data_IF_983001804927
#
_entry.id   IF_983001804927
#
_cell.length_a   1.000
_cell.length_b   1.000
_cell.length_c   1.000
_cell.angle_alpha   90.00
_cell.angle_beta   90.00
_cell.angle_gamma   90.00
#
_symmetry.space_group_name_H-M   'P 1'
#
loop_
_entity.id
_entity.type
_entity.pdbx_description
1 polymer ?
#
# COMPACT_ATOMS: atom_id res chain seq x y z
N UNK A 1 10.82 3.57 -6.49
CA UNK A 1 11.67 4.71 -6.91
C UNK A 1 12.81 3.71 -7.70
N UNK A 2 12.97 2.83 -7.66
CA UNK A 2 14.20 1.77 -8.30
C UNK A 2 13.53 1.42 -9.84
N UNK A 3 12.65 0.96 -9.54
CA UNK A 3 11.74 0.69 -10.74
C UNK A 3 11.74 1.77 -11.78
N UNK A 4 10.97 3.04 -11.29
CA UNK A 4 11.60 4.45 -12.51
C UNK A 4 12.26 4.72 -12.59
N UNK A 5 13.58 4.67 -11.83
CA UNK A 5 14.81 5.27 -12.96
C UNK A 5 15.26 4.00 -13.45
N UNK A 6 15.04 2.93 -13.09
CA UNK A 6 15.14 2.02 -14.05
C UNK A 6 14.78 1.79 -15.69
N UNK A 7 13.47 1.75 -15.47
CA UNK A 7 12.69 2.44 -16.53
C UNK A 7 12.88 3.81 -17.23
N UNK A 8 13.45 4.37 -16.69
CA UNK A 8 13.76 6.00 -17.80
C UNK A 8 15.13 5.62 -18.21
N UNK A 9 16.12 4.41 -17.47
CA UNK A 9 17.20 4.56 -18.28
C UNK A 9 16.74 3.56 -19.78
N UNK A 10 15.79 2.51 -19.45
CA UNK A 10 15.41 2.14 -20.42
C UNK A 10 14.57 2.92 -21.42
N UNK A 11 13.96 3.59 -21.20
CA UNK A 11 12.62 4.26 -22.36
C UNK A 11 13.52 5.36 -23.25
N UNK A 12 14.75 6.00 -22.32
CA UNK A 12 15.97 7.05 -23.51
C UNK A 12 16.52 5.96 -23.41
N UNK A 13 16.91 4.82 -23.94
CA UNK A 13 17.90 3.79 -25.04
C UNK A 13 19.40 4.20 -24.45
N UNK A 14 19.66 5.62 -23.98
CA UNK A 14 21.06 5.81 -23.38
C UNK A 14 21.87 5.21 -22.33
N UNK A 15 21.16 4.54 -21.45
CA UNK A 15 21.99 3.35 -20.82
C UNK A 15 21.25 2.41 -20.26
N UNK A 16 20.04 2.24 -21.61
CA UNK A 16 19.36 0.83 -21.39
C UNK A 16 19.69 -0.50 -20.25
N UNK A 17 20.98 -0.95 -20.60
CA UNK A 17 21.33 -1.95 -19.98
C UNK A 17 21.58 -2.18 -18.42
N UNK A 18 22.14 -0.69 -18.12
CA UNK A 18 22.42 -0.56 -16.69
C UNK A 18 20.45 -0.31 -16.11
N UNK A 19 19.64 0.31 -17.13
CA UNK A 19 18.28 0.16 -16.63
C UNK A 19 17.63 -1.81 -16.60
N UNK A 20 17.90 -2.58 -17.78
CA UNK A 20 17.63 -3.57 -17.41
C UNK A 20 17.97 -4.10 -15.81
N UNK A 21 19.15 -4.36 -16.16
CA UNK A 21 19.76 -4.87 -14.83
C UNK A 21 19.38 -4.46 -13.51
N UNK A 22 19.39 -2.87 -13.07
CA UNK A 22 18.12 -2.72 -11.97
C UNK A 22 17.06 -2.93 -12.15
N UNK A 23 16.59 -2.97 -13.39
CA UNK A 23 14.80 -3.78 -12.71
C UNK A 23 15.08 -5.05 -12.66
N UNK A 24 15.70 -5.93 -13.08
CA UNK A 24 15.85 -7.53 -12.70
C UNK A 24 16.44 -7.59 -11.90
N UNK A 25 17.58 -6.67 -10.91
CA UNK A 25 17.76 -6.80 -9.63
C UNK A 25 16.83 -6.83 -8.43
N UNK A 26 16.08 -5.64 -9.18
CA UNK A 26 14.70 -5.34 -7.85
C UNK A 26 13.40 -5.88 -7.96
N UNK A 27 13.12 -6.99 -9.23
CA UNK A 27 12.30 -8.23 -9.29
C UNK A 27 12.78 -9.18 -8.64
N UNK A 28 14.18 -9.52 -8.70
CA UNK A 28 14.87 -10.55 -7.89
C UNK A 28 14.79 -10.40 -6.40
N UNK A 29 15.23 -9.55 -6.16
CA UNK A 29 15.88 -9.49 -4.60
C UNK A 29 14.22 -8.43 -4.00
N UNK A 30 13.26 -8.10 -4.49
CA UNK A 30 12.57 -6.78 -3.76
C UNK A 30 10.61 -7.37 -3.90
N UNK A 31 10.71 -7.31 -5.46
CA UNK A 31 9.44 -8.13 -5.59
C UNK A 31 9.27 -8.53 -6.91
N UNK A 32 8.80 -9.65 -6.81
CA UNK A 32 8.93 -10.30 -8.18
C UNK A 32 7.59 -9.86 -9.21
N UNK A 33 6.50 -9.07 -8.91
CA UNK A 33 6.02 -9.10 -9.68
C UNK A 33 6.20 -7.64 -10.83
N UNK A 34 7.17 -7.48 -10.69
CA UNK A 34 8.21 -6.44 -11.64
C UNK A 34 8.55 -7.13 -12.62
N UNK A 35 8.54 -8.43 -13.18
CA UNK A 35 9.19 -8.87 -14.15
C UNK A 35 8.01 -9.17 -14.89
N UNK A 36 6.33 -9.01 -14.80
CA UNK A 36 5.72 -8.07 -15.64
C UNK A 36 5.75 -6.75 -16.51
N UNK A 37 6.85 -6.08 -15.82
CA UNK A 37 7.75 -4.50 -16.30
C UNK A 37 8.88 -5.35 -17.30
N UNK A 38 9.49 -6.10 -16.48
CA UNK A 38 10.92 -6.31 -16.95
C UNK A 38 10.86 -7.16 -18.47
N UNK A 39 10.36 -8.10 -18.43
CA UNK A 39 10.02 -8.95 -19.45
C UNK A 39 9.54 -8.01 -21.08
N UNK A 40 8.53 -6.80 -20.85
CA UNK A 40 8.54 -6.58 -21.99
C UNK A 40 9.29 -5.40 -22.31
N UNK A 41 10.21 -4.62 -21.01
CA UNK A 41 11.32 -3.65 -21.19
C UNK A 41 12.38 -4.46 -22.13
N UNK A 42 13.00 -5.65 -21.50
CA UNK A 42 13.91 -6.33 -22.01
C UNK A 42 13.32 -6.42 -23.75
N UNK A 43 12.37 -6.82 -23.89
CA UNK A 43 11.70 -7.03 -25.82
C UNK A 43 11.69 -5.90 -26.62
N UNK A 44 11.10 -4.72 -25.63
CA UNK A 44 11.24 -3.48 -26.14
C UNK A 44 13.09 -3.14 -26.48
N UNK A 45 13.46 -3.01 -25.61
CA UNK A 45 15.15 -2.88 -25.77
C UNK A 45 15.70 -3.39 -26.63
N UNK A 46 15.54 -4.75 -27.00
CA UNK A 46 16.18 -5.76 -27.86
C UNK A 46 15.87 -5.26 -29.42
N UNK A 47 14.64 -4.92 -29.46
CA UNK A 47 13.53 -4.47 -30.96
C UNK A 47 13.67 -3.59 -30.84
N UNK A 48 13.66 -2.35 -30.20
CA UNK A 48 13.52 -0.76 -30.72
C UNK A 48 14.89 -0.31 -30.66
N UNK A 49 15.71 -0.40 -29.62
CA UNK A 49 17.07 -0.09 -30.00
C UNK A 49 18.13 -0.65 -30.39
N UNK A 50 17.64 -1.89 -31.22
CA UNK A 50 18.38 -2.99 -32.42
C UNK A 50 19.62 -2.80 -31.46
N UNK A 51 19.71 -3.71 -29.86
CA UNK A 51 20.66 -4.43 -29.41
C UNK A 51 20.58 -5.55 -29.27
N UNK A 52 22.04 -5.88 -29.87
CA UNK A 52 22.19 -7.40 -29.89
C UNK A 52 21.85 -8.48 -28.99
N UNK A 53 20.71 -9.61 -29.32
CA UNK A 53 20.05 -10.28 -28.30
C UNK A 53 20.63 -10.67 -27.33
N UNK A 54 22.10 -11.31 -27.50
CA UNK A 54 22.44 -11.99 -26.90
C UNK A 54 23.18 -10.99 -25.42
N UNK A 55 23.37 -9.82 -25.45
CA UNK A 55 23.94 -8.63 -24.84
C UNK A 55 22.55 -8.41 -23.53
N UNK A 56 21.42 -8.66 -24.45
CA UNK A 56 20.49 -8.41 -23.99
C UNK A 56 19.87 -9.42 -22.97
N UNK A 57 20.19 -10.22 -23.47
CA UNK A 57 19.62 -11.61 -22.79
C UNK A 57 20.46 -12.02 -21.65
N UNK A 58 22.19 -11.83 -22.06
CA UNK A 58 23.23 -12.16 -20.55
C UNK A 58 23.33 -11.22 -19.75
N UNK A 59 22.58 -9.62 -19.91
CA UNK A 59 22.44 -9.02 -18.86
C UNK A 59 21.58 -9.07 -18.07
N UNK A 60 20.29 -9.58 -18.53
CA UNK A 60 19.28 -10.28 -17.62
C UNK A 60 19.85 -11.30 -17.12
N UNK A 61 19.98 -12.52 -17.29
CA UNK A 61 20.62 -13.57 -16.97
C UNK A 61 21.84 -13.66 -15.67
N UNK A 62 22.70 -12.91 -16.22
CA UNK A 62 23.91 -12.63 -15.11
C UNK A 62 22.88 -12.01 -13.36
N UNK A 63 22.44 -10.97 -14.54
CA UNK A 63 21.73 -10.32 -13.09
C UNK A 63 21.25 -10.81 -12.06
N UNK A 64 19.57 -11.28 -12.83
CA UNK A 64 19.01 -12.29 -11.83
C UNK A 64 19.75 -13.22 -11.07
N UNK A 65 20.75 -14.11 -12.00
CA UNK A 65 21.73 -15.08 -10.81
C UNK A 65 22.28 -14.74 -10.01
N UNK A 66 22.68 -13.50 -10.09
CA UNK A 66 23.47 -12.75 -9.07
C UNK A 66 22.54 -12.07 -8.07
N UNK A 67 21.61 -11.90 -8.03
CA UNK A 67 20.50 -11.21 -7.28
C UNK A 67 19.73 -12.00 -6.55
N UNK A 68 19.32 -13.70 -7.22
CA UNK A 68 18.93 -14.37 -6.60
C UNK A 68 19.81 -15.14 -5.52
N UNK A 69 21.48 -15.56 -5.94
CA UNK A 69 22.58 -15.49 -5.00
C UNK A 69 22.39 -14.79 -3.89
N UNK A 70 22.76 -13.73 -3.85
CA UNK A 70 22.52 -12.13 -2.95
C UNK A 70 21.06 -12.86 -1.88
N UNK A 71 20.13 -12.68 -2.69
CA UNK A 71 18.69 -12.74 -1.69
C UNK A 71 19.28 -14.07 -1.24
N UNK A 72 19.58 -15.62 -1.60
CA UNK A 72 19.61 -16.73 -0.75
C UNK A 72 20.56 -16.85 0.21
N UNK A 73 21.98 -16.26 0.14
CA UNK A 73 22.92 -15.86 1.35
C UNK A 73 22.31 -15.28 1.90
N UNK A 74 21.89 -13.75 2.05
CA UNK A 74 21.50 -12.86 3.07
C UNK A 74 20.46 -13.56 3.59
N UNK A 75 19.22 -13.83 3.11
CA UNK A 75 18.08 -14.16 3.40
C UNK A 75 18.12 -16.05 4.35
N UNK A 76 18.28 -16.63 3.55
CA UNK A 76 18.97 -17.52 4.48
C UNK A 76 19.84 -17.77 5.96
N UNK A 77 20.59 -16.55 6.01
CA UNK A 77 21.13 -16.53 6.89
C UNK A 77 19.99 -15.39 8.05
N UNK A 78 19.91 -14.54 7.75
CA UNK A 78 18.75 -13.91 8.87
C UNK A 78 17.36 -14.60 9.06
N UNK A 79 17.06 -15.54 8.00
CA UNK A 79 15.35 -16.72 8.80
C UNK A 79 15.74 -17.58 8.78
N UNK A 80 17.64 -17.96 9.15
CA UNK A 80 17.96 -19.82 9.68
C UNK A 80 17.16 -20.62 8.88
N UNK A 81 17.05 -20.80 7.80
CA UNK A 81 16.36 -21.50 6.65
C UNK A 81 17.56 -21.69 5.57
N UNK A 82 17.91 -22.90 5.44
CA UNK A 82 18.92 -23.18 4.01
C UNK A 82 17.93 -22.60 2.99
N UNK A 83 18.97 -22.11 2.00
CA UNK A 83 18.42 -22.13 0.67
C UNK A 83 17.42 -20.80 0.39
N UNK A 84 16.82 -20.13 1.31
CA UNK A 84 15.65 -19.34 0.82
C UNK A 84 15.72 -18.41 0.15
N UNK A 85 14.95 -18.30 -0.87
CA UNK A 85 14.47 -16.90 -1.74
C UNK A 85 13.12 -16.99 -1.68
N UNK A 86 13.06 -15.53 -0.50
CA UNK A 86 11.57 -15.14 -0.44
C UNK A 86 10.18 -15.34 -1.44
N UNK A 87 11.22 -14.20 -2.61
CA UNK A 87 10.46 -14.17 -3.80
C UNK A 87 10.08 -15.21 -4.85
N UNK A 88 11.03 -15.98 -4.95
CA UNK A 88 10.56 -17.34 -5.36
C UNK A 88 9.49 -18.42 -5.01
N UNK A 89 9.76 -18.16 -3.20
CA UNK A 89 8.41 -18.95 -2.39
C UNK A 89 7.25 -18.34 -2.61
N UNK A 90 7.10 -17.02 -2.48
CA UNK A 90 6.20 -16.28 -3.07
C UNK A 90 4.96 -16.60 -4.17
N UNK A 91 6.14 -16.96 -5.30
CA UNK A 91 5.12 -17.29 -6.75
C UNK A 91 5.02 -18.40 -6.82
N UNK A 92 6.02 -19.57 -6.09
CA UNK A 92 5.48 -21.17 -5.59
C UNK A 92 3.86 -21.03 -5.25
N UNK A 93 3.99 -20.52 -4.01
CA UNK A 93 2.32 -20.16 -3.45
C UNK A 93 1.47 -19.47 -3.69
N UNK A 94 1.38 -17.91 -4.60
CA UNK A 94 0.99 -17.78 -5.10
C UNK A 94 0.35 -17.83 -6.65
N UNK A 95 0.94 -18.29 -7.73
CA UNK A 95 1.20 -18.45 -8.89
C UNK A 95 0.91 -20.48 -9.26
N UNK A 96 2.12 -20.63 -8.67
CA UNK A 96 1.87 -22.30 -8.96
C UNK A 96 0.98 -23.75 -8.21
N UNK A 97 1.00 -22.96 -6.84
CA UNK A 97 -0.46 -23.05 -6.20
C UNK A 97 -1.70 -22.72 -6.09
N UNK A 98 -1.73 -21.69 -6.62
CA UNK A 98 -2.96 -21.08 -6.83
C UNK A 98 -3.48 -20.29 -6.15
N UNK A 99 -2.50 -20.30 -4.50
CA UNK A 99 -3.17 -20.02 -3.00
C UNK A 99 -3.22 -18.61 -3.29
N UNK A 100 -3.49 -18.00 -4.16
CA UNK A 100 -3.38 -16.22 -4.07
C UNK A 100 -4.85 -16.07 -4.01
N UNK A 101 -5.66 -16.83 -4.24
CA UNK A 101 -7.43 -17.03 -3.65
C UNK A 101 -7.58 -17.05 -2.20
N UNK A 102 -6.65 -17.72 -1.56
CA UNK A 102 -6.76 -17.48 -0.02
C UNK A 102 -6.73 -16.17 0.71
N UNK A 103 -6.48 -14.96 -0.28
CA UNK A 103 -6.17 -13.66 0.37
C UNK A 103 -7.55 -12.79 -0.12
N UNK A 104 -8.63 -13.90 -0.78
CA UNK A 104 -9.68 -13.35 -1.47
C UNK A 104 -9.59 -13.26 -2.97
N UNK A 105 -10.90 -12.81 -3.52
CA UNK A 105 -11.00 -13.17 -5.45
C UNK A 105 -11.61 -12.13 -5.86
N UNK A 106 -11.09 -11.03 -6.90
CA UNK A 106 -11.58 -10.31 -7.48
C UNK A 106 -11.52 -10.39 -8.67
N UNK A 107 -12.65 -10.01 -9.52
CA UNK A 107 -12.58 -10.11 -10.73
C UNK A 107 -11.70 -9.23 -11.99
N UNK A 108 -11.03 -10.14 -13.02
CA UNK A 108 -10.48 -9.66 -14.17
C UNK A 108 -10.18 -8.21 -14.24
N UNK A 109 -11.12 -7.48 -13.97
CA UNK A 109 -11.28 -5.99 -14.82
C UNK A 109 -10.99 -5.02 -13.52
N UNK A 110 -10.91 -5.74 -12.54
CA UNK A 110 -10.66 -4.94 -11.02
C UNK A 110 -9.88 -3.95 -11.17
N UNK A 111 -8.56 -4.01 -12.00
CA UNK A 111 -7.47 -3.02 -12.13
C UNK A 111 -7.91 -1.97 -12.92
N UNK A 112 -8.60 -1.85 -13.84
CA UNK A 112 -8.99 -1.36 -15.01
C UNK A 112 -9.94 -0.43 -14.45
N UNK A 113 -11.04 -0.65 -14.13
CA UNK A 113 -12.32 -0.10 -13.92
C UNK A 113 -12.46 0.44 -12.11
N UNK A 114 -11.59 -0.50 -11.38
CA UNK A 114 -11.70 0.27 -9.90
C UNK A 114 -10.44 1.12 -8.91
N UNK A 115 -9.40 0.23 -9.54
CA UNK A 115 -7.75 0.94 -9.09
C UNK A 115 -7.37 1.49 -9.85
N UNK A 116 -7.39 1.68 -11.17
CA UNK A 116 -6.48 2.97 -11.87
C UNK A 116 -7.29 3.93 -11.73
N UNK A 117 -8.50 4.12 -12.18
CA UNK A 117 -9.53 5.55 -11.38
C UNK A 117 -9.12 6.04 -9.99
N UNK A 118 -9.04 5.38 -9.18
CA UNK A 118 -9.40 5.49 -7.28
C UNK A 118 -7.39 6.23 -7.26
N UNK A 119 -6.67 5.00 -8.03
CA UNK A 119 -5.14 5.78 -7.92
C UNK A 119 -4.62 6.99 -8.79
N UNK A 120 -5.14 7.07 -10.18
CA UNK A 120 -4.84 8.17 -10.66
C UNK A 120 -5.95 9.32 -10.86
N UNK A 121 -6.70 9.23 -10.03
CA UNK A 121 -7.85 9.87 -10.18
C UNK A 121 -7.91 11.07 -11.97
N UNK A 122 -7.76 12.16 -11.97
CA UNK A 122 -7.47 12.88 -13.55
C UNK A 122 -6.38 12.45 -13.95
N UNK A 123 -5.36 11.84 -13.59
CA UNK A 123 -4.27 11.20 -14.23
C UNK A 123 -5.19 9.89 -15.24
N UNK A 124 -6.36 9.43 -15.16
CA UNK A 124 -6.41 8.58 -15.54
C UNK A 124 -7.19 8.90 -17.15
N UNK A 125 -7.83 9.76 -16.60
CA UNK A 125 -9.13 9.98 -17.77
C UNK A 125 -7.85 10.93 -18.67
N UNK A 126 -6.62 11.76 -18.74
CA UNK A 126 -5.80 12.20 -19.19
C UNK A 126 -4.36 10.94 -19.81
N UNK A 127 -4.78 10.44 -19.52
CA UNK A 127 -3.86 9.33 -19.75
C UNK A 127 -4.46 8.63 -20.66
N UNK A 128 -5.72 7.97 -20.79
CA UNK A 128 -6.44 7.76 -21.84
C UNK A 128 -6.58 8.53 -22.90
N UNK A 129 -6.52 10.17 -22.70
CA UNK A 129 -6.34 10.61 -24.35
C UNK A 129 -4.86 10.56 -24.26
N UNK A 130 -4.23 10.96 -23.95
CA UNK A 130 -2.51 10.28 -24.15
C UNK A 130 -2.35 9.27 -24.94
N UNK A 131 -2.93 8.21 -24.74
CA UNK A 131 -3.30 7.04 -25.59
C UNK A 131 -3.31 7.39 -27.19
N UNK A 132 -4.74 8.19 -27.18
CA UNK A 132 -4.69 8.77 -28.60
C UNK A 132 -3.65 9.11 -29.80
N UNK A 133 -2.71 9.71 -29.04
CA UNK A 133 -1.79 10.38 -29.94
C UNK A 133 -0.71 9.20 -30.26
N UNK A 134 -0.29 9.53 -31.48
CA UNK A 134 0.16 8.43 -32.51
C UNK A 134 1.79 8.15 -31.64
N UNK A 135 2.48 9.57 -31.28
CA UNK A 135 3.80 8.95 -30.83
C UNK A 135 3.62 8.28 -29.47
N UNK A 136 2.76 8.18 -28.75
CA UNK A 136 2.44 7.19 -27.67
C UNK A 136 2.54 5.93 -27.64
N UNK A 137 1.96 5.23 -29.22
CA UNK A 137 2.55 3.95 -29.35
C UNK A 137 3.29 3.58 -30.56
N UNK A 138 4.31 4.69 -30.44
CA UNK A 138 5.91 4.38 -30.76
C UNK A 138 7.06 4.52 -29.22
N UNK A 139 6.06 4.58 -28.53
CA UNK A 139 6.67 4.71 -27.16
C UNK A 139 6.80 3.47 -26.22
N UNK A 140 7.55 3.26 -25.49
CA UNK A 140 7.51 1.65 -24.41
C UNK A 140 6.30 1.74 -23.52
N UNK A 141 5.48 3.01 -22.96
CA UNK A 141 4.64 3.48 -22.23
C UNK A 141 3.68 2.54 -22.22
N UNK A 142 3.18 2.55 -23.45
CA UNK A 142 1.60 2.00 -23.10
C UNK A 142 1.62 0.30 -23.37
N UNK A 143 3.03 -0.21 -24.25
CA UNK A 143 3.04 -1.64 -24.10
C UNK A 143 3.80 -2.07 -22.31
N UNK A 144 4.20 -1.44 -21.99
CA UNK A 144 4.52 -1.23 -20.60
C UNK A 144 3.89 -1.47 -19.29
N UNK A 145 2.41 -0.68 -19.76
CA UNK A 145 1.26 -0.64 -18.78
C UNK A 145 0.75 -1.71 -18.91
N UNK A 146 -0.24 -2.19 -20.82
CA UNK A 146 -1.10 -2.83 -20.52
C UNK A 146 -0.45 -4.47 -20.10
N UNK A 147 1.21 -4.98 -20.71
CA UNK A 147 1.22 -5.87 -20.28
C UNK A 147 1.32 -6.01 -18.79
N UNK A 148 1.96 -5.08 -18.06
CA UNK A 148 1.79 -5.31 -16.22
C UNK A 148 0.77 -5.56 -15.94
N UNK A 149 -0.77 -4.40 -16.29
CA UNK A 149 -1.76 -4.93 -15.93
C UNK A 149 -2.58 -5.78 -16.24
N UNK A 150 -2.55 -6.45 -17.68
CA UNK A 150 -2.52 -7.50 -18.21
C UNK A 150 -2.19 -8.90 -17.47
N UNK A 151 -1.34 -9.12 -16.86
CA UNK A 151 -0.39 -9.79 -16.21
C UNK A 151 -1.06 -10.45 -15.30
N UNK A 152 -0.90 -9.05 -14.32
CA UNK A 152 -1.72 -8.95 -12.62
C UNK A 152 -2.84 -9.42 -12.82
N UNK A 153 -3.69 -9.09 -13.83
CA UNK A 153 -5.46 -9.48 -14.07
C UNK A 153 -5.30 -10.58 -13.84
N UNK A 154 -4.30 -11.94 -14.52
CA UNK A 154 -4.69 -13.58 -14.18
C UNK A 154 -4.41 -13.75 -12.95
N UNK A 155 -4.10 -12.97 -11.93
CA UNK A 155 -4.26 -13.45 -10.31
C UNK A 155 -5.50 -13.29 -9.68
N UNK A 156 -5.83 -14.53 -8.86
CA UNK A 156 -7.00 -14.45 -8.32
C UNK A 156 -7.24 -13.41 -7.54
N UNK A 157 -6.06 -12.94 -6.78
CA UNK A 157 -6.36 -11.96 -5.49
C UNK A 157 -5.58 -10.64 -6.16
N UNK A 158 -6.41 -9.44 -6.25
CA UNK A 158 -5.90 -7.77 -6.69
C UNK A 158 -6.02 -7.41 -5.65
N UNK A 159 -4.46 -6.60 -5.46
CA UNK A 159 -4.14 -5.53 -4.81
C UNK A 159 -3.62 -4.51 -5.48
N UNK A 160 -5.02 -3.06 -5.13
CA UNK A 160 -4.03 -1.84 -5.78
C UNK A 160 -2.21 -1.80 -5.63
N UNK A 161 -1.66 -2.06 -4.87
CA UNK A 161 -0.12 -1.88 -4.69
C UNK A 161 0.32 -2.20 -5.66
N UNK A 162 0.09 -3.28 -6.16
CA UNK A 162 0.65 -3.96 -7.71
C UNK A 162 0.88 -3.05 -8.54
N UNK A 163 0.04 -2.31 -8.67
CA UNK A 163 0.02 -0.86 -9.90
C UNK A 163 0.70 0.11 -9.84
N UNK A 164 1.05 0.38 -8.18
CA UNK A 164 2.18 1.56 -7.92
C UNK A 164 3.38 1.45 -9.21
N UNK A 165 4.10 1.15 -9.53
CA UNK A 165 5.06 0.83 -10.23
C UNK A 165 4.78 1.39 -11.70
N UNK A 166 3.70 1.05 -12.46
CA UNK A 166 2.63 1.84 -13.87
C UNK A 166 2.40 3.15 -13.28
N UNK A 167 2.07 3.83 -12.00
CA UNK A 167 1.51 4.91 -11.66
C UNK A 167 2.69 6.25 -12.50
N UNK A 168 3.69 6.41 -12.50
CA UNK A 168 4.78 7.07 -13.36
C UNK A 168 4.25 6.71 -14.47
N UNK A 169 4.35 5.93 -15.48
CA UNK A 169 4.37 5.85 -16.37
C UNK A 169 2.68 6.40 -17.31
N UNK A 170 2.15 5.97 -16.32
CA UNK A 170 0.38 6.48 -16.65
C UNK A 170 0.60 7.92 -16.38
N UNK A 171 1.43 8.60 -15.93
CA UNK A 171 1.41 10.24 -15.74
C UNK A 171 1.91 10.48 -16.58
N UNK A 172 3.02 10.05 -17.14
CA UNK A 172 3.42 10.27 -18.46
C UNK A 172 2.63 10.88 -19.57
N UNK A 173 1.93 9.57 -19.59
CA UNK A 173 0.38 9.55 -20.57
C UNK A 173 -0.57 11.06 -20.32
N UNK A 174 -1.02 10.65 -18.80
CA UNK A 174 -1.34 12.08 -18.41
C UNK A 174 -1.12 13.09 -19.15
N UNK A 175 0.68 13.60 -18.55
CA UNK A 175 1.32 14.58 -19.07
C UNK A 175 0.79 14.87 -20.69
N UNK A 176 1.04 13.92 -21.31
CA UNK A 176 0.87 14.00 -23.18
C UNK A 176 -0.57 14.41 -23.18
N UNK A 177 -1.59 13.64 -22.92
CA UNK A 177 -2.52 13.97 -22.60
C UNK A 177 -3.30 15.54 -21.95
N UNK A 178 -3.15 16.05 -21.02
CA UNK A 178 -3.21 17.32 -20.51
C UNK A 178 -2.54 18.31 -22.11
N UNK A 179 -1.03 17.81 -22.67
CA UNK A 179 -0.99 18.63 -23.15
C UNK A 179 -1.34 19.19 -25.01
N UNK A 180 -2.62 17.97 -24.89
CA UNK A 180 -3.63 18.19 -25.87
C UNK A 180 -4.89 18.98 -25.87
N UNK A 181 -5.22 18.79 -24.07
CA UNK A 181 -6.47 19.60 -23.72
C UNK A 181 -6.34 21.17 -23.65
N UNK A 182 -5.11 21.60 -22.87
CA UNK A 182 -4.78 22.76 -22.69
C UNK A 182 -4.79 23.65 -24.06
N UNK A 183 -4.62 23.14 -25.21
CA UNK A 183 -4.59 24.02 -26.62
C UNK A 183 -5.63 24.87 -26.81
N UNK A 184 -6.85 24.05 -25.81
CA UNK A 184 -8.24 25.34 -26.23
C UNK A 184 -8.47 26.10 -25.35
N UNK A 185 -9.05 26.91 -24.77
CA UNK A 185 -9.64 28.15 -23.45
C UNK A 185 -10.44 26.95 -22.87
N UNK A 186 -11.14 25.80 -23.04
CA UNK A 186 -12.54 25.35 -22.71
C UNK A 186 -11.16 24.25 -21.67
N UNK A 187 -10.45 23.61 -22.82
CA UNK A 187 -9.89 22.69 -22.13
C UNK A 187 -8.41 23.09 -20.95
N UNK A 188 -7.98 24.38 -20.70
CA UNK A 188 -7.42 25.11 -19.61
C UNK A 188 -8.10 25.56 -18.39
N UNK A 189 -9.86 25.39 -18.16
CA UNK A 189 -10.56 25.57 -17.41
C UNK A 189 -11.27 24.09 -16.52
N UNK A 190 -11.15 23.13 -17.92
CA UNK A 190 -11.69 21.64 -17.65
C UNK A 190 -10.43 21.10 -17.04
N UNK A 191 -8.77 21.13 -17.33
CA UNK A 191 -7.95 20.98 -16.95
C UNK A 191 -7.75 21.49 -15.36
N UNK A 192 -8.04 22.95 -14.99
CA UNK A 192 -7.93 23.18 -13.68
C UNK A 192 -8.79 22.70 -13.02
N UNK A 193 -10.11 22.37 -13.52
CA UNK A 193 -10.75 21.43 -13.01
C UNK A 193 -10.86 20.34 -12.37
N UNK A 194 -9.87 19.56 -13.64
CA UNK A 194 -9.56 18.31 -13.15
C UNK A 194 -8.32 18.25 -11.93
N UNK A 195 -7.32 19.09 -11.85
CA UNK A 195 -6.37 19.19 -11.17
C UNK A 195 -6.80 19.24 -9.72
N UNK A 196 -7.96 20.72 -9.60
CA UNK A 196 -8.57 21.27 -8.12
C UNK A 196 -9.46 19.74 -7.55
N UNK A 197 -10.24 18.89 -8.83
CA UNK A 197 -10.58 18.27 -7.77
C UNK A 197 -9.78 16.47 -7.22
N UNK A 198 -8.51 16.60 -7.99
CA UNK A 198 -7.73 15.50 -7.77
C UNK A 198 -7.50 16.13 -6.38
N UNK A 199 -6.72 16.90 -6.56
CA UNK A 199 -6.01 17.52 -4.99
C UNK A 199 -6.89 17.41 -3.99
N UNK A 200 -8.83 18.24 -3.86
CA UNK A 200 -9.58 18.38 -3.33
C UNK A 200 -9.97 16.31 -2.45
N UNK A 201 -9.82 14.96 -3.71
CA UNK A 201 -10.01 14.07 -3.42
C UNK A 201 -8.58 13.89 -2.29
N UNK A 202 -7.52 13.79 -2.84
CA UNK A 202 -6.21 13.39 -1.76
C UNK A 202 -6.07 14.02 -0.94
N UNK A 203 -6.67 15.28 -0.19
CA UNK A 203 -6.62 16.07 0.84
C UNK A 203 -7.49 15.04 1.62
N UNK A 204 -8.90 15.12 1.04
CA UNK A 204 -9.76 14.09 1.57
C UNK A 204 -9.31 12.98 2.37
N UNK A 205 -8.69 12.02 1.09
CA UNK A 205 -8.23 10.30 1.21
C UNK A 205 -7.13 10.89 2.40
N UNK A 206 -6.44 11.73 2.71
CA UNK A 206 -5.76 12.02 3.35
C UNK A 206 -5.70 12.25 5.12
N UNK A 207 -6.70 12.80 4.81
CA UNK A 207 -7.99 12.90 6.33
C UNK A 207 -8.16 11.76 6.62
N UNK A 208 -9.12 11.30 5.92
CA UNK A 208 -9.51 9.96 6.32
C UNK A 208 -8.29 8.42 6.65
N UNK A 209 -7.20 8.79 6.04
CA UNK A 209 -6.32 7.83 6.38
C UNK A 209 -5.46 7.82 7.69
N UNK A 210 -5.97 9.10 8.61
CA UNK A 210 -5.21 9.81 9.58
C UNK A 210 -6.29 7.97 10.71
N UNK A 211 -7.26 8.09 10.49
CA UNK A 211 -8.52 7.16 11.59
C UNK A 211 -8.01 5.48 10.86
N UNK A 212 -7.48 5.37 9.77
CA UNK A 212 -7.75 4.34 9.27
C UNK A 212 -6.32 2.69 10.31
N UNK A 213 -6.42 3.69 11.57
CA UNK A 213 -4.93 2.46 12.44
C UNK A 213 -5.50 2.68 14.04
N UNK A 214 -6.58 1.86 13.90
CA UNK A 214 -7.64 2.19 15.70
C UNK A 214 -6.45 1.43 16.15
N UNK A 215 -5.70 -0.15 15.71
CA UNK A 215 -4.87 -0.44 16.62
C UNK A 215 -3.42 -0.20 16.93
N UNK A 216 -3.07 0.81 16.37
CA UNK A 216 -2.10 1.73 16.51
C UNK A 216 -2.45 2.51 17.70
N UNK A 217 -3.52 3.02 17.46
CA UNK A 217 -3.48 4.44 18.86
C UNK A 217 -3.89 3.37 19.94
N UNK A 218 -4.93 2.37 19.85
CA UNK A 218 -5.00 1.59 20.85
C UNK A 218 -3.83 1.00 21.66
N UNK A 219 -2.67 0.63 21.03
CA UNK A 219 -1.41 0.10 21.27
C UNK A 219 -0.84 0.97 22.32
N UNK A 220 -0.33 2.40 21.57
CA UNK A 220 -0.14 3.73 21.99
C UNK A 220 -0.88 4.29 23.54
N UNK A 221 -2.38 4.29 23.43
CA UNK A 221 -3.27 4.56 24.79
C UNK A 221 -2.85 3.51 25.78
N UNK A 222 -2.65 2.56 25.59
CA UNK A 222 -2.30 0.90 26.29
C UNK A 222 -0.50 1.17 27.21
N UNK A 223 0.11 1.80 26.48
CA UNK A 223 1.61 2.11 26.75
C UNK A 223 1.89 3.14 27.50
N UNK A 224 1.07 4.65 27.52
CA UNK A 224 0.58 5.23 27.94
C UNK A 224 0.22 5.46 29.28
N UNK A 225 -0.81 4.85 29.58
CA UNK A 225 -1.60 4.26 30.58
C UNK A 225 -1.09 3.13 31.80
N UNK A 226 -0.41 2.09 31.08
CA UNK A 226 0.00 0.93 32.05
C UNK A 226 1.45 0.82 31.98
N UNK A 227 1.77 0.77 32.99
CA UNK A 227 3.66 1.13 33.25
C UNK A 227 4.27 -0.89 33.85
N UNK A 228 3.16 -1.18 34.61
CA UNK A 228 3.27 -2.75 34.98
C UNK A 228 3.27 -3.81 33.78
N UNK A 229 4.13 -5.23 33.78
CA UNK A 229 4.35 -6.25 33.28
C UNK A 229 2.63 -6.43 32.99
N UNK A 230 2.49 -6.56 31.43
CA UNK A 230 1.37 -6.70 31.19
C UNK A 230 1.22 -8.19 30.16
N UNK A 231 0.60 -9.09 30.47
CA UNK A 231 -0.36 -9.78 29.20
C UNK A 231 -1.48 -9.27 28.48
N UNK A 232 -0.93 -9.08 27.39
CA UNK A 232 -1.88 -8.26 26.45
C UNK A 232 -2.46 -9.12 25.49
N UNK A 233 -3.62 -9.21 25.13
CA UNK A 233 -4.54 -9.75 23.69
C UNK A 233 -4.37 -9.11 23.08
N UNK A 234 -4.62 -9.33 21.92
CA UNK A 234 -4.43 -8.34 20.50
C UNK A 234 -5.80 -8.69 19.57
N UNK A 235 -6.61 -8.88 19.23
CA UNK A 235 -7.86 -9.38 18.01
C UNK A 235 -7.10 -9.15 16.45
N UNK A 236 -7.60 -9.62 15.97
CA UNK A 236 -7.28 -9.60 14.84
C UNK A 236 -7.15 -8.45 13.72
N UNK A 237 -8.49 -7.50 14.11
CA UNK A 237 -8.00 -6.00 13.50
C UNK A 237 -7.64 -4.88 14.31
N UNK A 238 -7.33 -5.02 15.85
CA UNK A 238 -5.94 -4.38 16.15
C UNK A 238 -4.62 -4.50 15.38
N UNK A 239 -4.26 -6.30 15.71
CA UNK A 239 -3.16 -6.42 14.71
C UNK A 239 -2.85 -6.16 13.20
N UNK A 240 -4.65 -6.10 12.28
CA UNK A 240 -4.47 -5.65 10.86
C UNK A 240 -4.09 -3.84 11.13
N UNK A 241 -4.58 -3.40 12.01
CA UNK A 241 -4.69 -1.69 11.96
C UNK A 241 -3.83 -0.97 12.82
N UNK A 242 -2.41 -1.86 13.01
CA UNK A 242 -1.13 -1.07 13.35
C UNK A 242 -1.00 -1.70 14.77
N UNK A 243 -1.15 -2.55 15.38
CA UNK A 243 -0.43 -3.39 16.33
C UNK A 243 0.44 -4.39 15.68
N UNK A 244 2.10 -3.66 15.75
CA UNK A 244 3.39 -4.04 15.23
C UNK A 244 3.90 -4.53 16.31
N UNK A 245 4.88 -5.49 15.71
CA UNK A 245 6.36 -5.70 16.85
C UNK A 245 7.32 -4.67 17.10
N UNK A 246 6.94 -3.66 16.25
CA UNK A 246 7.63 -2.42 15.87
C UNK A 246 7.66 -1.47 17.03
N UNK A 247 6.07 -1.75 17.35
CA UNK A 247 5.13 -0.35 18.36
C UNK A 247 5.93 -0.89 19.62
N UNK A 248 6.13 -2.43 19.92
CA UNK A 248 5.83 -3.20 20.90
C UNK A 248 7.04 -2.89 22.06
N UNK A 249 6.82 -1.34 22.76
CA UNK A 249 8.16 -1.33 23.61
C UNK A 249 8.40 -1.99 24.90
N UNK A 250 8.08 -2.73 25.31
CA UNK A 250 8.17 -3.16 26.73
C UNK A 250 8.30 -4.93 26.21
N UNK A 251 8.74 -5.10 24.93
CA UNK A 251 9.29 -6.72 24.82
C UNK A 251 10.22 -6.79 25.67
N UNK A 252 11.08 -8.49 25.91
CA UNK A 252 12.03 -8.68 25.93
C UNK A 252 13.42 -8.19 25.23
N UNK A 253 14.53 -7.66 25.22
CA UNK A 253 15.44 -7.81 24.59
C UNK A 253 15.85 -8.90 24.00
N UNK A 254 16.68 -8.97 23.15
CA UNK A 254 17.12 -10.52 23.02
C UNK A 254 18.60 -10.85 23.41
N UNK A 255 18.77 -11.69 24.44
CA UNK A 255 19.93 -11.72 24.77
C UNK A 255 21.38 -11.52 24.79
N UNK A 256 21.76 -10.67 23.32
CA UNK A 256 23.11 -10.05 22.97
C UNK A 256 23.08 -8.81 22.88
N UNK A 257 21.67 -8.56 23.54
CA UNK A 257 21.56 -6.76 23.96
C UNK A 257 22.67 -6.53 24.87
N UNK A 258 23.25 -5.45 24.68
CA UNK A 258 24.36 -4.78 25.64
C UNK A 258 24.39 -4.02 26.69
N UNK A 259 22.58 -3.51 26.52
CA UNK A 259 21.96 -2.63 27.84
C UNK A 259 21.26 -3.40 28.29
N UNK A 260 21.23 -3.66 29.34
CA UNK A 260 20.26 -4.40 30.99
C UNK A 260 19.05 -3.58 30.86
N UNK A 261 17.45 -4.20 30.01
CA UNK A 261 16.61 -3.59 30.76
C UNK A 261 16.07 -3.38 31.75
N UNK A 262 15.86 -2.92 32.61
CA UNK A 262 15.21 -2.90 33.80
C UNK A 262 13.54 -2.66 33.75
N UNK A 263 13.22 -2.40 32.28
CA UNK A 263 11.82 -2.69 31.97
C UNK A 263 10.83 -3.32 32.06
N UNK A 264 9.79 -3.57 32.75
CA UNK A 264 8.78 -4.60 32.89
C UNK A 264 8.34 -5.12 31.48
N UNK A 265 8.93 -6.69 30.88
CA UNK A 265 8.72 -7.60 30.06
C UNK A 265 6.86 -7.82 29.62
N UNK A 266 6.79 -7.39 28.88
CA UNK A 266 5.15 -7.61 28.63
C UNK A 266 5.08 -8.36 26.93
N UNK A 267 4.16 -9.59 27.28
CA UNK A 267 3.48 -10.18 26.49
C UNK A 267 2.32 -9.93 25.61
N UNK A 268 2.81 -10.23 24.45
CA UNK A 268 1.61 -9.62 23.63
C UNK A 268 1.68 -11.00 22.55
N UNK A 269 0.15 -11.40 22.84
CA UNK A 269 -0.65 -12.34 22.60
C UNK A 269 -1.36 -12.08 21.22
N UNK A 270 -1.10 -13.07 20.18
CA UNK A 270 -2.13 -12.97 19.31
C UNK A 270 -2.46 -13.83 18.51
N UNK A 271 -2.59 -15.12 19.71
CA UNK A 271 -3.65 -16.05 19.25
C UNK A 271 -4.97 -16.02 18.98
N UNK A 272 -5.67 -16.31 17.62
CA UNK A 272 -7.06 -16.42 17.60
C UNK A 272 -7.87 -17.72 18.59
N UNK A 273 -8.99 -17.27 18.89
CA UNK A 273 -9.91 -17.89 19.39
C UNK A 273 -9.66 -18.39 20.84
N UNK A 274 -8.59 -18.01 21.57
CA UNK A 274 -8.96 -17.84 23.16
C UNK A 274 -9.59 -17.56 24.10
N UNK A 275 -10.55 -16.66 23.90
CA UNK A 275 -11.62 -15.38 24.37
C UNK A 275 -11.29 -15.95 26.30
N UNK A 276 -11.26 -16.94 26.92
CA UNK A 276 -11.27 -17.16 28.43
C UNK A 276 -10.18 -17.77 28.16
N UNK A 277 -8.54 -17.32 27.91
CA UNK A 277 -7.69 -17.26 28.64
C UNK A 277 -7.75 -16.62 30.01
N UNK A 278 -7.35 -17.49 31.14
CA UNK A 278 -6.89 -16.38 32.22
C UNK A 278 -5.91 -15.34 32.27
N UNK A 279 -4.91 -15.98 31.34
CA UNK A 279 -3.13 -15.28 31.30
C UNK A 279 -3.59 -14.21 31.02
N UNK A 280 -4.90 -13.75 30.54
CA UNK A 280 -4.57 -11.85 29.68
C UNK A 280 -4.94 -10.92 30.87
N UNK A 281 -4.15 -10.06 31.35
CA UNK A 281 -4.47 -9.15 32.20
C UNK A 281 -5.49 -7.68 31.30
N UNK A 282 -4.99 -8.22 30.21
CA UNK A 282 -5.74 -6.76 29.42
C UNK A 282 -5.88 -7.27 27.63
N UNK A 283 -6.99 -6.70 27.16
CA UNK A 283 -7.13 -7.30 25.62
C UNK A 283 -7.35 -5.56 24.79
N UNK A 284 -6.83 -5.30 24.04
CA UNK A 284 -7.36 -4.63 22.69
C UNK A 284 -8.59 -5.85 22.30
N UNK A 285 -9.58 -5.34 21.71
CA UNK A 285 -10.86 -6.19 21.34
C UNK A 285 -11.46 -5.48 20.69
N UNK A 286 -12.09 -5.59 19.05
CA UNK A 286 -13.16 -5.71 18.51
C UNK A 286 -14.49 -5.78 19.19
N UNK A 287 -14.56 -6.10 20.31
CA UNK A 287 -15.98 -6.17 21.12
C UNK A 287 -15.92 -5.45 21.74
N UNK A 288 -17.11 -4.74 22.46
CA UNK A 288 -16.89 -4.14 23.68
C UNK A 288 -16.79 -5.10 24.84
N UNK A 289 -15.82 -4.59 25.41
CA UNK A 289 -16.02 -5.30 27.04
C UNK A 289 -17.13 -5.78 27.76
N UNK A 290 -16.82 -7.25 28.30
CA UNK A 290 -18.01 -7.79 28.97
C UNK A 290 -17.08 -8.41 30.24
N UNK A 291 -17.90 -8.87 31.37
CA UNK A 291 -17.31 -9.37 32.65
C UNK A 291 -16.74 -10.61 32.18
N UNK A 292 -15.22 -11.00 32.61
CA UNK A 292 -14.94 -10.41 33.71
C UNK A 292 -13.92 -9.45 33.33
N UNK A 293 -14.29 -8.36 32.11
CA UNK A 293 -13.45 -7.40 31.88
C UNK A 293 -14.25 -6.29 31.90
N UNK A 294 -13.55 -5.28 32.31
CA UNK A 294 -13.99 -3.84 32.10
C UNK A 294 -13.40 -3.10 31.00
N UNK A 295 -13.94 -2.17 30.38
CA UNK A 295 -13.39 -1.24 29.43
C UNK A 295 -12.12 0.24 30.46
N UNK A 296 -11.55 0.14 30.08
CA UNK A 296 -10.11 1.35 30.07
C UNK A 296 -10.10 2.58 28.93
N UNK A 297 -10.83 3.63 29.60
CA UNK A 297 -10.98 4.46 28.85
C UNK A 297 -12.29 4.65 27.67
N UNK A 298 -12.11 4.99 26.78
CA UNK A 298 -13.40 5.38 25.85
C UNK A 298 -13.03 4.70 24.32
N UNK A 299 -14.13 4.12 23.58
CA UNK A 299 -13.82 3.05 22.79
C UNK A 299 -12.64 3.48 21.69
N UNK A 300 -12.18 3.17 21.06
CA UNK A 300 -10.86 3.56 19.83
C UNK A 300 -12.05 4.10 18.69
N UNK A 301 -12.51 5.03 17.77
CA UNK A 301 -13.07 4.83 16.79
C UNK A 301 -12.33 5.11 15.77
N UNK A 302 -12.86 4.40 14.17
CA UNK A 302 -12.02 3.92 13.51
C UNK A 302 -12.70 4.42 12.47
N UNK A 303 -12.45 4.42 10.69
CA UNK A 303 -13.38 5.14 9.93
C UNK A 303 -13.94 4.09 9.32
N UNK A 304 -15.70 4.53 9.40
CA UNK A 304 -16.85 3.87 8.93
C UNK A 304 -17.62 4.03 7.62
N UNK A 305 -17.03 4.87 6.92
CA UNK A 305 -17.83 5.41 5.54
C UNK A 305 -17.68 6.97 5.42
N UNK A 306 -18.06 7.21 4.39
CA UNK A 306 -18.80 8.71 4.00
C UNK A 306 -19.77 8.77 3.75
N UNK A 307 -20.60 9.49 4.44
CA UNK A 307 -21.96 10.10 4.07
C UNK A 307 -22.17 11.28 3.34
N UNK A 308 -23.18 11.74 2.66
CA UNK A 308 -23.74 12.95 1.92
C UNK A 308 -24.37 14.16 2.95
N UNK A 309 -23.48 15.43 3.11
CA UNK A 309 -23.82 15.98 3.87
C UNK A 309 -25.08 16.82 3.10
N UNK A 310 -26.61 16.82 4.01
CA UNK A 310 -27.58 17.27 3.73
C UNK A 310 -27.91 18.78 3.27
N UNK A 311 -27.07 19.04 4.72
CA UNK A 311 -26.90 20.60 4.74
C UNK A 311 -25.91 21.16 4.76
N UNK A 312 -25.03 20.68 3.38
CA UNK A 312 -24.08 21.23 3.03
C UNK A 312 -23.89 22.65 2.83
N UNK A 313 -24.81 22.96 1.54
CA UNK A 313 -24.85 24.46 1.40
C UNK A 313 -25.87 25.17 2.24
N UNK A 314 -26.23 24.88 3.51
CA UNK A 314 -26.47 25.73 4.09
C UNK A 314 -25.50 26.06 5.39
N UNK A 315 -24.59 24.86 5.74
CA UNK A 315 -23.96 24.97 6.74
C UNK A 315 -22.68 26.02 5.84
N UNK A 316 -22.52 26.06 4.88
CA UNK A 316 -21.27 26.99 4.12
C UNK A 316 -22.01 28.41 4.08
N UNK A 317 -23.03 28.56 3.99
CA UNK A 317 -24.08 29.86 3.72
C UNK A 317 -23.84 30.39 5.55
N UNK A 318 -23.73 30.14 6.11
CA UNK A 318 -24.19 30.12 7.97
C UNK A 318 -22.86 30.35 8.09
N UNK A 319 -21.49 29.60 7.74
CA UNK A 319 -20.40 29.83 8.14
C UNK A 319 -19.33 31.57 7.28
N UNK A 320 -19.95 31.44 6.23
CA UNK A 320 -19.99 32.54 5.66
C UNK A 320 -20.68 33.77 5.65
N UNK A 321 -21.70 33.85 6.51
CA UNK A 321 -22.60 34.91 7.36
C UNK A 321 -21.87 35.37 8.73
N UNK A 322 -21.49 34.25 9.11
CA UNK A 322 -20.87 34.08 10.51
C UNK A 322 -19.39 34.93 10.86
N UNK A 323 -18.50 35.03 9.18
CA UNK A 323 -17.21 35.20 9.35
C UNK A 323 -15.98 34.40 10.08
N UNK A 324 -16.77 32.97 10.17
CA UNK A 324 -15.99 31.75 10.60
C UNK A 324 -15.08 31.02 9.71
N UNK A 325 -14.02 30.89 9.24
CA UNK A 325 -13.45 30.34 8.24
C UNK A 325 -14.06 28.58 8.61
N UNK A 326 -14.54 27.77 7.56
CA UNK A 326 -14.97 26.47 7.79
C UNK A 326 -13.93 25.49 7.94
N UNK A 327 -13.33 24.60 9.17
CA UNK A 327 -12.58 23.54 9.01
C UNK A 327 -12.53 22.65 7.76
N UNK A 328 -10.96 22.12 7.44
CA UNK A 328 -11.34 21.70 5.95
C UNK A 328 -12.12 20.26 6.00
N UNK A 329 -12.83 19.66 7.15
CA UNK A 329 -13.94 18.33 6.95
C UNK A 329 -15.06 19.50 6.64
N UNK A 330 -15.45 20.68 6.50
CA UNK A 330 -16.48 21.03 6.34
C UNK A 330 -16.70 21.87 4.88
N UNK A 331 -15.61 21.91 4.31
CA UNK A 331 -15.38 22.48 2.46
C UNK A 331 -15.88 21.23 1.87
N UNK A 332 -15.90 19.99 2.36
CA UNK A 332 -16.82 18.81 1.42
C UNK A 332 -18.22 18.89 1.71
N UNK A 333 -18.57 18.37 0.40
CA UNK A 333 -20.09 17.99 1.01
C UNK A 333 -20.51 16.84 1.32
N UNK A 334 -18.79 15.87 2.06
CA UNK A 334 -18.83 14.35 2.51
C UNK A 334 -18.60 14.33 3.87
N UNK A 335 -19.34 14.11 5.00
CA UNK A 335 -19.30 13.68 6.32
C UNK A 335 -18.58 12.55 6.15
N UNK A 336 -17.25 12.33 7.03
CA UNK A 336 -16.45 11.31 7.45
C UNK A 336 -17.37 10.39 8.81
N UNK A 337 -17.69 9.36 8.66
CA UNK A 337 -18.79 8.65 9.55
C UNK A 337 -17.51 7.45 10.79
N UNK A 338 -16.83 7.97 12.18
CA UNK A 338 -16.13 7.50 12.69
C UNK A 338 -17.59 6.58 13.43
N UNK A 339 -17.01 5.36 13.77
CA UNK A 339 -17.84 4.27 14.53
C UNK A 339 -16.88 4.02 15.92
N UNK A 340 -16.69 3.80 16.95
CA UNK A 340 -16.00 2.51 17.35
C UNK A 340 -15.57 1.21 17.39
N UNK A 341 -14.51 0.92 17.03
CA UNK A 341 -13.84 0.18 16.36
C UNK A 341 -13.12 -0.77 17.08
N UNK A 342 -12.42 -0.30 18.14
CA UNK A 342 -11.50 -1.25 19.09
C UNK A 342 -12.03 -0.64 20.54
N UNK A 343 -11.84 -1.89 21.72
CA UNK A 343 -11.95 -1.39 23.16
C UNK A 343 -10.78 -1.53 23.87
N UNK A 344 -9.97 -1.33 24.72
CA UNK A 344 -9.17 -1.42 25.97
C UNK A 344 -9.81 -2.08 27.18
N UNK A 345 -9.63 -3.60 27.55
CA UNK A 345 -10.52 -4.01 28.74
C UNK A 345 -9.48 -4.94 29.16
N UNK A 346 -9.58 -4.51 31.07
CA UNK A 346 -8.73 -4.73 31.50
C UNK A 346 -9.81 -5.99 32.41
N UNK A 347 -9.01 -7.18 33.01
CA UNK A 347 -9.45 -7.49 33.63
C UNK A 347 -9.84 -7.31 35.09
N UNK A 348 -11.08 -7.63 35.47
CA UNK A 348 -11.08 -6.95 37.19
C UNK A 348 -11.31 -7.91 37.93
N UNK A 349 -11.52 -9.62 37.55
CA UNK A 349 -11.32 -10.50 38.44
C UNK A 349 -10.33 -11.41 38.12
N UNK A 350 -9.89 -11.70 39.07
CA UNK A 350 -8.75 -12.85 39.52
C UNK A 350 -9.12 -14.04 38.64
N UNK A 351 -8.46 -15.13 38.27
CA UNK A 351 -9.09 -16.50 37.72
C UNK A 351 -8.85 -17.52 38.84
#
# INVERSE_FOLDING_TARGET
>A
PLATVALTHVVHGRHAYKGLALLAATAMMLRLELVCLAVPAYLWTWWHHQRRFVYVFMTGAVTCAGSIALSVLVDSYFWRKRFLWPEGHAVIFNVIEGRSAEWGVSPPWTYVVRDLPRILFAAFPLALLGCTRRSSFRSPLVLLICTHVGLMSFLAHKEWRFLVYIVPLCNMLAAQGASMLIRTYLGRWLMLGLVGTSAALWILGTHVSIYNYPGGEALRILHTQMQEAQVVHIDTLAAMTGVSLFQSIHLARPAHSLVPSQAPVWVYDKREHVLDDCTWTLAISERACHAPYAPVGEPISGYDGLRLRRTYVQDLLHAARGGTWPTISELFPLKIRFTPRLWICRRTEPC
#
